data_IF_361052589756
#
_entry.id   IF_361052589756
#
_cell.length_a   1.000
_cell.length_b   1.000
_cell.length_c   1.000
_cell.angle_alpha   90.00
_cell.angle_beta   90.00
_cell.angle_gamma   90.00
#
_symmetry.space_group_name_H-M   'P 1'
#
loop_
_entity.id
_entity.type
_entity.pdbx_description
1 polymer ?
#
# COMPACT_ATOMS: atom_id res chain seq x y z
N UNK A 1 -12.48 -15.94 6.73
CA UNK A 1 -11.06 -15.61 5.85
C UNK A 1 -10.44 -17.27 5.48
N UNK A 2 -9.68 -17.25 4.78
CA UNK A 2 -9.31 -18.78 4.17
C UNK A 2 -7.72 -18.91 4.73
N UNK A 3 -7.56 -20.02 5.57
CA UNK A 3 -6.27 -20.45 6.43
C UNK A 3 -5.09 -20.13 5.23
N UNK A 4 -4.20 -19.39 6.61
CA UNK A 4 -2.86 -18.84 5.41
C UNK A 4 -3.14 -17.78 5.00
N UNK A 5 -3.87 -16.91 5.17
CA UNK A 5 -4.19 -15.27 5.03
C UNK A 5 -3.24 -14.59 5.67
N UNK A 6 -2.39 -13.71 5.15
CA UNK A 6 -1.88 -12.72 6.26
C UNK A 6 -2.99 -11.41 6.03
N UNK A 7 -2.80 -10.72 7.24
CA UNK A 7 -3.67 -9.88 7.31
C UNK A 7 -2.69 -8.61 8.59
N UNK A 8 -2.25 -7.13 8.09
CA UNK A 8 -2.08 -6.38 9.11
C UNK A 8 -3.23 -6.40 9.73
N UNK A 9 -2.68 -6.46 11.24
CA UNK A 9 -4.04 -5.98 12.53
C UNK A 9 -3.16 -6.11 14.03
N UNK A 10 -4.04 -5.58 14.75
CA UNK A 10 -3.37 -5.34 15.61
C UNK A 10 -4.79 -6.04 17.05
N UNK A 11 -4.57 -6.53 18.06
CA UNK A 11 -4.67 -7.03 19.19
C UNK A 11 -5.85 -6.09 20.16
N UNK A 12 -6.95 -5.45 19.96
CA UNK A 12 -7.54 -4.52 20.98
C UNK A 12 -8.57 -4.93 21.80
N UNK A 13 -8.55 -3.46 22.97
CA UNK A 13 -9.99 -4.22 23.75
C UNK A 13 -10.89 -3.71 23.43
N UNK A 14 -12.09 -4.58 22.62
CA UNK A 14 -13.30 -4.38 22.33
C UNK A 14 -14.32 -4.22 23.04
N UNK A 15 -15.58 -3.84 23.55
CA UNK A 15 -16.22 -3.51 24.76
C UNK A 15 -16.32 -4.34 25.98
N UNK A 16 -16.40 -6.10 25.72
CA UNK A 16 -16.70 -7.04 25.81
C UNK A 16 -15.47 -8.61 25.90
N UNK A 17 -14.83 -7.93 24.89
CA UNK A 17 -13.39 -9.36 24.42
C UNK A 17 -12.37 -8.21 23.68
N UNK A 18 -11.36 -8.94 23.57
CA UNK A 18 -10.02 -8.72 22.56
C UNK A 18 -10.57 -9.22 21.27
N UNK A 19 -10.15 -8.42 20.44
CA UNK A 19 -10.48 -8.31 19.08
C UNK A 19 -9.24 -8.40 18.27
N UNK A 20 -9.21 -8.79 17.35
CA UNK A 20 -8.41 -9.01 16.25
C UNK A 20 -9.24 -7.79 15.03
N UNK A 21 -8.40 -6.39 14.79
CA UNK A 21 -8.80 -5.47 14.03
C UNK A 21 -7.91 -5.52 12.83
N UNK A 22 -8.32 -4.80 11.53
CA UNK A 22 -7.34 -4.55 10.44
C UNK A 22 -6.48 -3.68 10.98
N UNK A 23 -5.14 -3.41 10.63
CA UNK A 23 -4.49 -2.42 10.50
C UNK A 23 -4.94 -1.83 9.16
N UNK A 24 -3.05 -0.66 8.92
CA UNK A 24 -3.26 0.26 7.51
C UNK A 24 -3.30 -0.63 6.42
N UNK A 25 -2.62 -1.23 6.20
CA UNK A 25 -2.11 -2.33 5.18
C UNK A 25 -3.02 -3.18 5.01
N UNK A 26 -4.17 -2.75 4.30
CA UNK A 26 -5.88 -3.61 3.91
C UNK A 26 -5.36 -4.60 2.94
N UNK A 27 -6.47 -5.81 3.04
CA UNK A 27 -6.20 -6.90 2.16
C UNK A 27 -6.12 -6.34 0.74
N UNK A 28 -6.37 -7.58 -0.74
CA UNK A 28 -6.22 -7.03 -1.65
C UNK A 28 -7.70 -7.56 -2.33
N UNK A 29 -8.14 -6.79 -2.93
CA UNK A 29 -8.99 -6.61 -4.13
C UNK A 29 -9.49 -7.91 -4.77
N UNK A 30 -8.74 -8.84 -4.89
CA UNK A 30 -8.37 -10.12 -4.84
C UNK A 30 -9.06 -11.43 -4.12
N UNK A 31 -9.20 -10.90 -2.88
CA UNK A 31 -9.22 -11.74 -1.41
C UNK A 31 -11.22 -11.50 -1.69
N UNK A 32 -10.70 -9.95 -1.37
CA UNK A 32 -12.17 -9.38 -1.37
C UNK A 32 -13.28 -10.07 -2.36
N UNK A 33 -12.55 -10.19 -3.73
CA UNK A 33 -13.49 -11.10 -4.71
C UNK A 33 -14.04 -12.70 -4.44
N UNK A 34 -12.88 -13.16 -3.80
CA UNK A 34 -12.54 -15.10 -3.39
C UNK A 34 -13.76 -15.15 -2.08
N UNK A 35 -13.47 -14.08 -1.25
CA UNK A 35 -14.56 -13.97 -0.34
C UNK A 35 -15.97 -13.45 -0.45
N UNK A 36 -16.42 -13.26 -1.98
CA UNK A 36 -17.85 -12.53 -2.53
C UNK A 36 -18.51 -11.30 -1.58
N UNK A 37 -17.33 -10.05 -1.24
CA UNK A 37 -18.46 -9.27 -1.01
C UNK A 37 -18.93 -8.77 -1.41
N UNK A 38 -19.96 -7.80 -1.18
CA UNK A 38 -20.45 -7.31 -2.03
C UNK A 38 -20.01 -5.76 -3.04
N UNK A 39 -18.93 -5.68 -1.87
CA UNK A 39 -18.48 -4.25 -2.17
C UNK A 39 -16.90 -4.59 -1.90
N UNK A 40 -16.60 -5.08 -2.85
CA UNK A 40 -14.99 -5.71 -3.05
C UNK A 40 -13.91 -4.63 -3.58
N UNK A 41 -14.38 -3.06 -3.88
CA UNK A 41 -13.88 -1.96 -4.05
C UNK A 41 -13.32 -0.96 -2.87
N UNK A 42 -14.44 -1.52 -1.80
CA UNK A 42 -14.56 -0.62 -0.62
C UNK A 42 -13.55 -0.89 0.44
N UNK A 43 -13.17 -0.21 1.57
CA UNK A 43 -12.41 -0.61 2.49
C UNK A 43 -13.57 -2.02 2.89
N UNK A 44 -12.65 -3.21 3.72
CA UNK A 44 -12.54 -4.12 4.69
C UNK A 44 -11.66 -4.31 5.97
N UNK A 45 -12.48 -4.14 6.50
CA UNK A 45 -12.25 -4.03 7.97
C UNK A 45 -12.46 -5.26 8.49
N UNK A 46 -11.17 -6.07 8.69
CA UNK A 46 -11.51 -7.61 9.89
C UNK A 46 -11.55 -6.85 10.86
N UNK A 47 -12.70 -7.50 11.45
CA UNK A 47 -13.57 -7.46 12.89
C UNK A 47 -13.67 -8.69 13.64
N UNK A 48 -12.45 -9.67 13.96
CA UNK A 48 -12.64 -11.14 14.94
C UNK A 48 -12.44 -11.06 15.65
N UNK A 49 -13.46 -11.89 16.42
CA UNK A 49 -12.96 -12.37 17.79
C UNK A 49 -11.72 -12.53 17.95
N UNK A 50 -10.83 -12.35 18.74
CA UNK A 50 -9.28 -13.06 19.12
C UNK A 50 -9.33 -13.98 19.93
N UNK A 51 -9.06 -14.99 19.16
CA UNK A 51 -8.50 -16.34 19.13
C UNK A 51 -7.60 -17.08 18.95
N UNK A 52 -6.47 -17.34 20.67
CA UNK A 52 -4.88 -17.19 20.10
C UNK A 52 -4.77 -18.77 19.22
N UNK A 53 -5.80 -19.72 19.04
CA UNK A 53 -5.17 -21.03 18.84
C UNK A 53 -6.04 -20.81 17.32
N UNK A 54 -6.27 -19.26 16.51
CA UNK A 54 -6.65 -19.54 15.30
C UNK A 54 -5.70 -18.51 14.62
N UNK A 55 -5.15 -17.34 15.20
CA UNK A 55 -4.26 -16.72 14.49
C UNK A 55 -2.76 -17.34 15.33
N UNK A 56 -1.95 -17.01 14.32
CA UNK A 56 -0.60 -17.14 14.20
C UNK A 56 0.19 -15.66 14.18
N UNK A 57 0.89 -15.19 15.24
CA UNK A 57 1.90 -13.87 14.65
C UNK A 57 2.80 -14.21 13.60
N UNK A 58 2.92 -13.72 12.80
CA UNK A 58 3.80 -14.12 11.74
C UNK A 58 4.81 -12.68 11.27
N UNK A 59 5.87 -13.07 11.37
CA UNK A 59 6.85 -11.84 10.96
C UNK A 59 6.79 -10.89 9.95
N UNK A 60 6.86 -9.48 9.76
CA UNK A 60 6.49 -8.81 8.97
C UNK A 60 6.96 -9.56 8.19
N UNK A 61 5.99 -9.40 6.77
CA UNK A 61 6.32 -9.81 5.54
C UNK A 61 7.42 -8.88 4.45
N UNK A 62 8.28 -9.93 4.09
CA UNK A 62 9.72 -9.71 3.51
C UNK A 62 9.07 -8.21 1.78
N UNK A 63 7.82 -8.67 1.88
CA UNK A 63 7.06 -7.23 0.55
C UNK A 63 7.00 -5.86 1.20
N UNK A 64 6.69 -5.85 2.06
CA UNK A 64 6.32 -4.67 2.45
C UNK A 64 7.08 -3.80 2.59
N UNK A 65 7.14 -1.97 2.61
CA UNK A 65 7.89 -1.17 2.48
C UNK A 65 8.25 -0.96 4.29
N UNK A 66 9.37 0.29 4.39
CA UNK A 66 9.82 0.13 5.64
C UNK A 66 8.76 1.02 6.11
N UNK A 67 8.78 2.14 5.94
CA UNK A 67 8.14 3.57 6.38
C UNK A 67 6.44 3.87 5.50
N UNK A 68 5.32 3.17 6.08
CA UNK A 68 4.21 3.50 5.26
C UNK A 68 3.21 2.77 5.35
N UNK A 69 1.88 3.22 4.61
CA UNK A 69 0.90 1.98 4.54
C UNK A 69 0.96 1.59 3.20
N UNK A 70 2.22 1.26 2.57
CA UNK A 70 2.39 0.43 1.46
C UNK A 70 1.59 0.75 0.21
N UNK A 71 1.25 2.18 0.30
CA UNK A 71 0.89 3.13 -0.82
C UNK A 71 1.89 3.89 -1.77
N UNK A 72 1.81 3.13 -2.98
CA UNK A 72 3.16 4.24 -3.51
C UNK A 72 2.16 5.33 -4.67
N UNK A 73 2.12 6.46 -4.16
CA UNK A 73 1.90 7.02 -5.29
C UNK A 73 2.71 7.68 -6.36
N UNK A 74 2.58 7.69 -7.46
CA UNK A 74 3.19 7.96 -8.93
C UNK A 74 3.69 9.53 -8.59
N UNK A 75 4.94 9.78 -9.07
CA UNK A 75 5.66 10.85 -8.96
C UNK A 75 6.53 11.46 -8.02
N UNK A 76 7.55 12.69 -8.15
CA UNK A 76 8.95 12.85 -7.33
C UNK A 76 8.44 13.88 -6.58
N UNK A 77 9.51 14.24 -6.07
CA UNK A 77 9.69 15.41 -5.18
C UNK A 77 8.58 16.34 -5.31
N UNK A 78 8.46 16.85 -6.99
CA UNK A 78 7.57 18.48 -7.42
C UNK A 78 6.32 17.73 -6.99
N UNK A 79 5.95 16.32 -7.25
CA UNK A 79 4.56 15.81 -7.05
C UNK A 79 4.12 15.87 -5.96
N UNK A 80 4.83 15.36 -5.05
CA UNK A 80 4.86 15.81 -3.54
C UNK A 80 5.02 17.10 -3.03
N UNK A 81 5.75 18.10 -3.66
CA UNK A 81 5.71 19.73 -2.95
C UNK A 81 4.28 19.64 -3.33
N UNK A 82 3.98 20.02 -4.66
CA UNK A 82 2.59 20.70 -5.59
C UNK A 82 1.66 20.10 -4.36
N UNK A 83 1.71 18.52 -4.07
CA UNK A 83 0.34 18.17 -3.13
C UNK A 83 0.45 18.73 -1.84
N UNK A 84 1.81 18.98 -1.23
CA UNK A 84 2.17 19.68 0.29
C UNK A 84 1.76 20.96 0.41
N UNK A 85 1.80 21.74 -0.70
CA UNK A 85 1.35 22.87 -0.75
C UNK A 85 -0.35 23.25 -0.85
N UNK A 86 -0.82 22.43 -1.20
CA UNK A 86 -2.40 22.23 -1.69
C UNK A 86 -2.92 21.83 -0.56
N UNK A 87 -2.18 20.88 0.38
CA UNK A 87 -3.01 20.01 1.69
C UNK A 87 -4.53 20.73 1.85
N UNK A 88 -4.42 22.30 2.64
CA UNK A 88 -5.62 22.69 3.01
C UNK A 88 -6.51 23.20 2.13
N UNK A 89 -6.17 23.46 0.61
CA UNK A 89 -7.12 23.95 0.23
C UNK A 89 -7.73 22.97 -1.02
N UNK A 90 -7.44 21.34 -1.03
CA UNK A 90 -7.80 21.01 -1.94
C UNK A 90 -7.98 18.95 -1.40
N UNK A 91 -8.87 18.68 -0.38
CA UNK A 91 -9.02 17.33 0.24
C UNK A 91 -8.57 16.46 -1.00
N UNK A 92 -8.20 16.87 -2.34
CA UNK A 92 -8.22 15.56 -3.29
C UNK A 92 -6.57 14.98 -3.64
N UNK A 93 -6.03 14.11 -4.03
CA UNK A 93 -5.08 13.71 -4.43
C UNK A 93 -5.07 12.92 -5.61
N UNK A 94 -4.75 13.17 -6.51
CA UNK A 94 -4.84 12.57 -8.16
C UNK A 94 -3.84 12.27 -8.74
N UNK A 95 -3.32 11.30 -8.24
CA UNK A 95 -1.65 10.25 -8.96
C UNK A 95 -3.16 8.90 -9.21
N UNK A 96 -1.65 7.98 -9.92
CA UNK A 96 -1.59 6.87 -9.90
C UNK A 96 -1.34 5.82 -8.88
N UNK A 97 -1.45 5.02 -8.54
CA UNK A 97 -0.79 4.36 -7.35
C UNK A 97 -0.62 3.13 -7.14
N UNK A 98 0.37 2.63 -6.85
CA UNK A 98 0.71 0.63 -6.47
C UNK A 98 0.79 0.81 -4.89
N UNK A 99 0.01 -0.38 -4.69
CA UNK A 99 -0.10 -0.64 -3.59
C UNK A 99 0.36 -2.17 -3.44
N UNK A 100 0.85 -2.19 -2.43
CA UNK A 100 1.33 -3.90 -1.50
C UNK A 100 -0.11 -4.58 -0.66
N UNK A 101 -0.22 -4.92 -0.41
CA UNK A 101 -1.41 -5.38 0.55
C UNK A 101 -0.66 -6.63 1.43
N UNK A 102 -1.48 -6.58 2.43
CA UNK A 102 -1.17 -7.69 3.64
C UNK A 102 -1.10 -8.81 3.26
N UNK A 103 -2.22 -9.44 2.77
CA UNK A 103 -2.23 -10.66 2.22
C UNK A 103 -1.10 -10.90 0.87
N UNK A 104 -0.05 -9.81 0.30
CA UNK A 104 0.97 -10.25 -0.63
C UNK A 104 0.13 -9.76 -2.06
N UNK A 105 -0.60 -9.22 -2.33
CA UNK A 105 -1.16 -8.94 -3.40
C UNK A 105 -0.15 -7.50 -4.31
N UNK A 106 0.56 -7.42 -5.22
CA UNK A 106 0.31 -5.60 -5.88
C UNK A 106 -0.67 -5.86 -6.01
N UNK A 107 -1.20 -3.99 -6.14
CA UNK A 107 -2.62 -3.82 -7.40
C UNK A 107 -2.20 -2.51 -7.94
N UNK A 108 -2.04 -2.56 -9.20
CA UNK A 108 -2.04 -0.72 -9.83
C UNK A 108 -3.30 -0.17 -9.99
N UNK A 109 -3.32 0.92 -9.55
CA UNK A 109 -4.44 2.33 -9.87
C UNK A 109 -4.00 3.15 -10.72
N UNK A 110 -4.73 2.84 -12.12
CA UNK A 110 -4.81 4.19 -12.91
C UNK A 110 -6.05 5.18 -12.33
N UNK A 111 -5.33 5.93 -12.06
CA UNK A 111 -6.42 7.70 -11.87
C UNK A 111 -7.56 7.96 -12.91
N UNK A 112 -9.06 7.72 -12.51
CA UNK A 112 -9.79 7.76 -13.61
C UNK A 112 -10.64 9.19 -13.21
N UNK A 113 -10.43 10.35 -13.13
CA UNK A 113 -11.05 11.24 -12.62
C UNK A 113 -11.68 11.21 -10.69
N UNK A 114 -11.45 10.09 -10.46
CA UNK A 114 -11.67 9.88 -8.38
C UNK A 114 -10.42 9.66 -7.67
N UNK A 115 -10.38 10.55 -7.14
CA UNK A 115 -8.81 10.65 -5.90
C UNK A 115 -8.44 8.95 -5.39
N UNK A 116 -7.59 8.69 -5.27
CA UNK A 116 -6.88 7.46 -4.98
C UNK A 116 -6.47 8.08 -3.69
N UNK A 117 -6.14 9.28 -3.45
CA UNK A 117 -5.78 9.41 -1.72
C UNK A 117 -6.56 10.87 -1.48
N UNK A 118 -6.48 11.06 -0.24
CA UNK A 118 -6.92 12.21 0.25
C UNK A 118 -5.96 13.01 0.04
N UNK A 119 -6.32 14.32 0.96
CA UNK A 119 -4.95 15.57 1.50
C UNK A 119 -4.14 14.82 2.01
N UNK A 120 -3.98 14.17 2.49
CA UNK A 120 -3.05 13.64 3.89
C UNK A 120 -1.95 12.40 3.19
N UNK A 121 -2.55 11.79 1.66
CA UNK A 121 -1.92 10.78 1.27
C UNK A 121 -2.76 9.37 1.81
N UNK A 122 -4.01 9.56 2.78
CA UNK A 122 -4.36 8.32 2.78
C UNK A 122 -5.08 7.77 1.92
N UNK A 123 -5.34 6.56 2.02
CA UNK A 123 -5.71 5.66 0.72
C UNK A 123 -7.31 5.76 0.58
N UNK A 124 -8.21 6.38 -0.68
CA UNK A 124 -9.55 6.05 -1.03
C UNK A 124 -9.80 4.74 -1.25
N UNK A 125 -10.57 3.95 -1.00
CA UNK A 125 -11.33 2.63 -1.21
C UNK A 125 -12.43 3.38 -2.70
N UNK A 126 -11.77 3.84 -3.63
CA UNK A 126 -13.18 4.51 -4.67
C UNK A 126 -12.87 3.74 -6.00
N UNK A 127 -11.99 2.88 -6.20
CA UNK A 127 -11.72 2.34 -7.16
C UNK A 127 -11.98 0.37 -6.95
N UNK A 128 -11.97 -0.29 -8.02
CA UNK A 128 -11.53 -1.62 -8.38
C UNK A 128 -9.59 -0.88 -9.43
N UNK A 129 -8.62 -1.93 -8.66
CA UNK A 129 -7.42 -2.31 -9.27
C UNK A 129 -7.61 -2.07 -10.87
N UNK A 130 -7.09 -1.66 -11.42
CA UNK A 130 -5.90 -1.43 -13.09
C UNK A 130 -5.81 -3.40 -13.26
N UNK A 131 -5.33 -2.94 -12.54
CA UNK A 131 -4.18 -4.63 -12.45
C UNK A 131 -3.56 -5.11 -11.38
N UNK A 132 -4.11 -6.19 -10.83
CA UNK A 132 -3.36 -7.02 -9.61
C UNK A 132 -2.43 -8.27 -10.34
N UNK A 133 -1.68 -8.52 -9.45
CA UNK A 133 -1.01 -10.14 -8.83
C UNK A 133 -0.51 -10.38 -7.81
N UNK A 134 -0.23 -11.55 -7.99
CA UNK A 134 0.22 -12.14 -6.45
C UNK A 134 1.48 -12.42 -6.27
N UNK A 135 2.15 -11.83 -4.98
CA UNK A 135 3.88 -11.69 -4.89
C UNK A 135 3.71 -13.44 -4.51
N UNK A 136 4.63 -14.23 -5.33
CA UNK A 136 5.41 -15.56 -5.23
C UNK A 136 6.20 -15.64 -4.27
N UNK A 137 7.01 -14.41 -4.57
CA UNK A 137 8.42 -14.11 -4.01
C UNK A 137 8.88 -12.96 -3.75
N UNK A 138 9.75 -12.77 -2.44
CA UNK A 138 11.09 -11.85 -2.71
C UNK A 138 12.29 -11.59 -2.41
N UNK A 139 13.09 -11.05 -3.05
CA UNK A 139 14.42 -10.98 -2.42
C UNK A 139 14.59 -9.30 -2.22
N UNK A 140 15.40 -9.18 -0.91
CA UNK A 140 15.38 -7.89 -0.59
C UNK A 140 16.95 -7.91 -0.63
N UNK A 141 18.23 -6.93 -1.14
CA UNK A 141 18.96 -6.92 -1.58
C UNK A 141 19.55 -5.03 -1.09
N UNK A 142 19.95 -5.00 -0.19
CA UNK A 142 20.01 -3.60 0.43
C UNK A 142 18.89 -2.83 -0.01
N UNK A 143 19.04 -1.49 -0.52
CA UNK A 143 17.84 -0.88 -0.61
C UNK A 143 16.90 -1.13 -1.50
N UNK A 144 17.37 -2.11 -3.00
CA UNK A 144 16.56 -2.70 -3.66
C UNK A 144 15.63 -4.14 -2.90
N UNK A 145 14.37 -3.76 -3.58
CA UNK A 145 12.96 -5.03 -3.35
C UNK A 145 13.08 -6.10 -4.27
N UNK A 146 13.02 -6.97 -4.69
CA UNK A 146 12.50 -7.40 -6.06
C UNK A 146 11.27 -8.67 -5.73
N UNK A 147 9.93 -8.36 -6.69
CA UNK A 147 9.08 -8.89 -6.16
C UNK A 147 9.03 -9.80 -7.17
N UNK A 148 8.50 -10.58 -7.00
CA UNK A 148 8.13 -11.85 -7.76
C UNK A 148 7.15 -12.47 -8.35
N UNK A 149 6.27 -12.13 -9.65
CA UNK A 149 5.40 -12.86 -9.85
C UNK A 149 5.00 -14.02 -11.35
N UNK A 150 4.14 -14.20 -11.72
CA UNK A 150 3.43 -15.15 -12.62
C UNK A 150 2.84 -14.59 -13.88
N UNK A 151 2.34 -13.35 -13.42
CA UNK A 151 1.62 -12.80 -13.79
C UNK A 151 1.68 -11.40 -14.22
N UNK A 152 1.72 -10.56 -16.02
CA UNK A 152 2.17 -9.37 -15.80
C UNK A 152 1.00 -8.58 -15.02
N UNK A 153 1.90 -7.22 -14.16
CA UNK A 153 0.97 -6.33 -14.06
C UNK A 153 1.27 -5.46 -14.92
N UNK A 154 -0.21 -5.06 -15.70
CA UNK A 154 -0.51 -3.71 -16.30
C UNK A 154 -0.12 -2.61 -16.13
N UNK A 155 0.09 -1.74 -16.14
CA UNK A 155 0.24 -0.33 -15.67
C UNK A 155 1.65 0.38 -15.28
N UNK A 156 2.67 -0.76 -14.93
CA UNK A 156 3.49 -1.04 -13.81
C UNK A 156 4.98 -1.57 -14.74
N UNK A 157 5.98 -0.84 -15.51
CA UNK A 157 6.92 -1.70 -15.81
C UNK A 157 7.74 -2.65 -14.70
N UNK A 158 7.68 -4.18 -15.49
CA UNK A 158 8.15 -5.01 -14.60
C UNK A 158 9.12 -5.66 -15.78
N UNK A 159 10.20 -6.34 -15.08
CA UNK A 159 11.23 -7.14 -16.26
C UNK A 159 10.59 -8.58 -16.54
N UNK A 160 10.15 -9.13 -17.84
CA UNK A 160 9.84 -10.54 -17.81
C UNK A 160 11.17 -10.96 -17.86
N UNK A 161 10.87 -12.27 -17.71
CA UNK A 161 12.15 -13.16 -17.14
C UNK A 161 12.18 -14.27 -18.07
N UNK A 162 13.25 -14.81 -18.81
CA UNK A 162 13.32 -16.00 -19.29
C UNK A 162 13.11 -16.97 -18.87
N UNK A 163 12.62 -18.14 -18.68
CA UNK A 163 12.50 -19.44 -17.95
C UNK A 163 12.24 -19.23 -16.50
N UNK A 164 12.18 -20.55 -15.64
CA UNK A 164 12.35 -20.50 -14.69
C UNK A 164 10.78 -20.78 -13.48
N UNK A 165 10.73 -20.47 -12.52
CA UNK A 165 9.14 -20.67 -11.81
C UNK A 165 8.51 -19.32 -11.91
N UNK A 166 8.82 -18.47 -12.11
CA UNK A 166 8.27 -16.79 -12.53
C UNK A 166 8.52 -16.24 -13.36
N UNK A 167 7.41 -15.66 -13.86
CA UNK A 167 7.65 -14.74 -15.21
C UNK A 167 7.94 -13.52 -15.50
N UNK A 168 7.95 -12.70 -14.09
CA UNK A 168 7.95 -11.39 -14.05
C UNK A 168 8.67 -10.82 -12.79
N UNK A 169 9.19 -10.14 -12.64
CA UNK A 169 10.08 -9.35 -11.67
C UNK A 169 9.81 -7.50 -11.45
N UNK A 170 9.16 -7.28 -10.28
CA UNK A 170 9.33 -5.81 -10.41
C UNK A 170 10.55 -5.38 -9.29
N UNK A 171 11.09 -4.14 -9.52
CA UNK A 171 12.03 -3.51 -8.60
C UNK A 171 11.65 -2.97 -8.11
N UNK A 172 11.87 -2.63 -6.78
CA UNK A 172 11.14 -1.14 -5.59
C UNK A 172 12.52 -0.86 -5.30
N UNK A 173 13.27 0.28 -5.33
CA UNK A 173 14.37 0.78 -4.83
C UNK A 173 14.01 2.14 -3.65
N UNK A 174 14.29 1.75 -2.43
CA UNK A 174 14.41 2.51 -1.82
C UNK A 174 15.51 3.72 -1.93
N UNK A 175 14.87 5.23 -2.03
CA UNK A 175 16.03 5.73 -2.04
C UNK A 175 16.68 6.50 -1.07
N UNK A 176 16.26 6.37 -0.13
CA UNK A 176 16.65 6.49 1.36
C UNK A 176 16.95 8.20 1.73
N UNK A 177 15.42 9.24 0.65
CA UNK A 177 15.45 10.20 0.92
C UNK A 177 14.33 10.58 1.73
N UNK A 178 14.43 10.74 3.25
CA UNK A 178 12.98 11.21 3.31
C UNK A 178 12.99 12.78 2.62
N UNK A 179 11.71 13.14 2.71
CA UNK A 179 11.98 14.57 2.37
C UNK A 179 10.78 15.43 3.39
N UNK A 180 11.23 15.92 3.70
CA UNK A 180 10.37 16.95 4.71
C UNK A 180 9.64 18.43 3.54
N UNK A 181 8.40 18.66 3.27
CA UNK A 181 8.27 19.91 3.47
C UNK A 181 7.35 20.33 4.52
N UNK A 182 8.08 21.83 4.86
CA UNK A 182 7.64 22.44 5.73
C UNK A 182 6.67 23.94 5.69
N UNK A 183 5.54 23.94 5.57
CA UNK A 183 4.95 24.53 5.57
C UNK A 183 4.45 25.57 6.67
N UNK A 184 3.62 26.77 6.77
CA UNK A 184 3.46 27.99 7.92
C UNK A 184 2.55 27.18 8.74
N UNK A 185 2.02 26.55 8.19
CA UNK A 185 0.36 25.63 9.53
C UNK A 185 1.10 24.16 9.81
N UNK A 186 1.13 23.03 8.80
CA UNK A 186 2.01 22.31 9.00
C UNK A 186 3.04 21.52 8.34
N UNK A 187 3.81 20.75 8.58
CA UNK A 187 4.91 19.79 7.87
C UNK A 187 4.24 18.81 7.26
N UNK A 188 4.40 18.10 5.88
CA UNK A 188 4.07 17.09 5.14
C UNK A 188 5.32 16.13 5.19
N UNK A 189 5.70 14.72 4.94
CA UNK A 189 6.34 13.97 4.42
C UNK A 189 6.79 12.79 3.90
N UNK A 190 7.28 12.84 3.32
CA UNK A 190 7.58 11.15 2.40
C UNK A 190 8.62 10.75 1.99
N UNK A 191 8.70 9.36 2.04
CA UNK A 191 9.67 8.44 1.54
C UNK A 191 9.52 8.22 -0.13
N UNK A 192 10.96 8.03 -0.80
CA UNK A 192 10.61 8.35 -2.28
C UNK A 192 11.43 7.08 -2.68
N UNK A 193 10.93 6.23 -3.22
CA UNK A 193 11.08 5.30 -4.48
C UNK A 193 11.12 5.28 -5.87
N UNK A 194 12.49 4.35 -6.61
CA UNK A 194 11.59 4.18 -7.73
C UNK A 194 11.17 2.53 -8.15
N UNK A 195 10.28 2.48 -8.80
CA UNK A 195 9.28 1.22 -9.08
C UNK A 195 9.49 1.19 -10.54
N UNK A 196 9.92 -0.14 -10.76
CA UNK A 196 10.42 -0.44 -12.60
C UNK A 196 10.98 0.44 -12.50
N UNK A 197 12.12 1.90 -11.51
CA UNK A 197 13.03 2.53 -13.00
C UNK A 197 11.64 3.97 -13.09
N UNK A 198 9.89 4.27 -12.38
CA UNK A 198 9.71 5.02 -12.61
C UNK A 198 10.02 5.54 -11.10
N UNK A 199 9.27 6.98 -10.73
CA UNK A 199 9.25 7.79 -9.65
C UNK A 199 8.01 7.31 -8.50
N UNK A 200 8.04 7.09 -7.73
CA UNK A 200 7.03 6.98 -6.59
C UNK A 200 7.53 7.32 -4.83
N UNK A 201 6.45 7.96 -4.54
CA UNK A 201 6.26 8.54 -3.23
C UNK A 201 5.19 7.85 -1.83
N UNK A 202 5.73 7.64 -1.07
CA UNK A 202 4.52 7.24 0.06
C UNK A 202 4.80 8.32 1.25
N UNK A 203 3.62 8.63 1.91
CA UNK A 203 3.89 9.29 3.39
C UNK A 203 3.95 8.15 4.35
N UNK A 204 4.86 8.51 5.73
CA UNK A 204 4.47 7.40 6.05
C UNK A 204 3.43 7.85 7.13
N UNK A 205 3.19 6.44 8.40
CA UNK A 205 2.25 6.25 8.79
C UNK A 205 1.43 7.54 8.82
N UNK A 206 -0.38 7.65 8.86
CA UNK A 206 -1.18 8.78 9.24
C UNK A 206 -0.78 9.96 9.73
N UNK A 207 -0.54 9.66 10.98
CA UNK A 207 -0.58 11.28 11.68
C UNK A 207 0.28 11.90 11.42
N UNK A 208 1.45 11.58 11.19
CA UNK A 208 2.49 12.62 10.60
C UNK A 208 2.52 13.98 9.33
N UNK A 209 0.91 13.48 8.44
CA UNK A 209 0.66 14.86 7.67
C UNK A 209 -0.67 15.30 8.02
N UNK A 210 -1.25 15.02 8.89
CA UNK A 210 -2.30 15.89 9.11
C UNK A 210 -1.47 16.72 10.37
N UNK A 211 -2.07 18.30 10.08
CA UNK A 211 -1.43 19.34 11.29
C UNK A 211 -2.06 18.74 12.11
N UNK A 212 -1.60 19.47 13.51
CA UNK A 212 -1.92 19.40 15.21
C UNK A 212 -3.62 19.94 14.99
N UNK A 213 -4.10 19.73 14.59
CA UNK A 213 -5.67 20.25 14.84
C UNK A 213 -5.80 20.83 16.13
#
# INVERSE_FOLDING_TARGET
MPKGTIVNGEVVLGSTKKVLMSGWVGVSYALKKKLKLKEPTKEFGVYLSYSPKKYTPVKRPAYTLPYGNNILYSGGVSTFKDRAVKYYHDSSFTSNALRITSDGYLEFYKYDHTPLGDGGLEWNYVQKPTSYVKINYVLNRGAKKYLYFQRKLSGVKATRLSGGRYRYRLTINNLHTPYKYTGKLYDMVASFYTVGGAKYFEAPAQSNNYGAD
#
